data_IF_414566862103
#
_entry.id   IF_414566862103
#
_cell.length_a   1.000
_cell.length_b   1.000
_cell.length_c   1.000
_cell.angle_alpha   90.00
_cell.angle_beta   90.00
_cell.angle_gamma   90.00
#
_symmetry.space_group_name_H-M   'P 1'
#
loop_
_entity.id
_entity.type
_entity.pdbx_description
1 polymer ?
#
# COMPACT_ATOMS: atom_id res chain seq x y z
N UNK A 1 15.47 -9.60 -0.52
CA UNK A 1 15.70 -9.07 0.92
C UNK A 1 15.07 -8.01 1.46
N UNK A 2 14.36 -7.21 1.29
CA UNK A 2 13.69 -6.17 1.75
C UNK A 2 12.31 -6.20 1.75
N UNK A 3 11.78 -6.92 0.48
CA UNK A 3 9.96 -6.65 1.15
C UNK A 3 9.51 -8.15 1.96
N UNK A 4 10.79 -9.17 2.20
CA UNK A 4 10.52 -10.30 3.22
C UNK A 4 11.05 -9.51 4.64
N UNK A 5 12.05 -8.87 4.54
CA UNK A 5 12.47 -7.90 5.98
C UNK A 5 10.82 -6.96 6.67
N UNK A 6 10.61 -6.97 5.31
CA UNK A 6 9.51 -5.29 5.72
C UNK A 6 7.88 -5.96 6.03
N UNK A 7 7.80 -7.17 5.55
CA UNK A 7 6.67 -8.00 5.58
C UNK A 7 6.61 -8.48 6.76
N UNK A 8 7.63 -9.24 7.56
CA UNK A 8 7.70 -9.30 8.98
C UNK A 8 8.22 -8.29 9.82
N UNK A 9 8.55 -7.70 9.82
CA UNK A 9 8.51 -6.42 10.11
C UNK A 9 6.90 -5.97 10.83
N UNK A 10 6.00 -5.98 9.98
CA UNK A 10 4.86 -5.71 9.71
C UNK A 10 3.70 -6.77 10.96
N UNK A 11 4.44 -8.13 10.01
CA UNK A 11 3.66 -9.22 10.39
C UNK A 11 3.72 -9.21 12.12
N UNK A 12 4.77 -9.13 12.34
CA UNK A 12 5.22 -9.37 14.08
C UNK A 12 5.03 -8.32 14.82
N UNK A 13 4.68 -7.46 14.34
CA UNK A 13 3.96 -5.77 15.10
C UNK A 13 3.02 -6.90 15.51
N UNK A 14 2.06 -6.19 16.85
CA UNK A 14 0.66 -6.05 17.43
C UNK A 14 0.02 -5.50 16.35
N UNK A 15 -0.83 -6.72 16.09
CA UNK A 15 -2.13 -6.00 14.82
C UNK A 15 -1.92 -6.23 13.23
N UNK A 16 -0.54 -6.17 13.20
CA UNK A 16 0.01 -5.97 11.83
C UNK A 16 -0.12 -6.97 11.12
N UNK A 17 -1.51 -8.02 11.23
CA UNK A 17 -1.34 -9.59 10.20
C UNK A 17 -2.97 -8.17 9.56
N UNK A 18 -3.65 -7.78 10.06
CA UNK A 18 -4.88 -6.76 9.83
C UNK A 18 -3.93 -6.28 8.74
N UNK A 19 -3.18 -5.03 8.67
CA UNK A 19 -2.46 -4.24 7.25
C UNK A 19 -2.62 -5.02 6.13
N UNK A 20 -1.68 -5.87 6.63
CA UNK A 20 -1.38 -6.72 5.13
C UNK A 20 -2.12 -7.16 4.37
N UNK A 21 -3.74 -8.19 5.62
CA UNK A 21 -4.62 -9.12 4.59
C UNK A 21 -5.62 -7.84 4.23
N UNK A 22 -5.87 -6.71 4.98
CA UNK A 22 -6.60 -5.84 4.75
C UNK A 22 -6.18 -5.14 2.58
N UNK A 23 -4.77 -4.68 2.99
CA UNK A 23 -4.02 -4.08 1.33
C UNK A 23 -4.56 -5.36 0.66
N UNK A 24 -4.61 -7.02 0.46
CA UNK A 24 -4.56 -7.54 -0.24
C UNK A 24 -6.18 -7.56 -0.96
N UNK A 25 -6.82 -7.71 0.29
CA UNK A 25 -8.52 -7.76 -0.36
C UNK A 25 -9.12 -5.81 -0.78
N UNK A 26 -8.07 -5.07 -0.71
CA UNK A 26 -8.45 -3.83 -0.90
C UNK A 26 -8.25 -3.45 -2.15
N UNK A 27 -6.87 -4.07 -2.79
CA UNK A 27 -6.11 -3.40 -3.86
C UNK A 27 -5.05 -4.81 -4.40
N UNK A 28 -4.92 -5.52 -3.96
CA UNK A 28 -4.38 -6.70 -4.34
C UNK A 28 -2.75 -6.88 -4.22
N UNK A 29 -2.26 -7.82 -4.32
CA UNK A 29 -0.86 -8.50 -4.14
C UNK A 29 -0.07 -7.52 -4.99
N UNK A 30 -0.36 -6.98 -6.71
CA UNK A 30 1.04 -6.11 -6.86
C UNK A 30 1.70 -6.93 -7.54
N UNK A 31 1.64 -8.41 -8.11
CA UNK A 31 1.93 -9.68 -8.69
C UNK A 31 1.78 -9.66 -10.05
N UNK A 32 0.61 -8.80 -10.31
CA UNK A 32 0.28 -8.74 -11.23
C UNK A 32 0.54 -7.80 -12.65
N UNK A 33 0.41 -7.81 -13.77
CA UNK A 33 1.24 -6.62 -14.42
C UNK A 33 -0.60 -6.25 -14.77
N UNK A 34 -1.20 -6.79 -14.90
CA UNK A 34 -2.85 -6.14 -14.87
C UNK A 34 -2.82 -4.89 -13.54
N UNK A 35 -2.15 -5.06 -12.55
CA UNK A 35 -1.92 -4.37 -11.46
C UNK A 35 -1.25 -3.05 -11.49
N UNK A 36 -1.03 -2.45 -12.43
CA UNK A 36 0.04 -1.45 -13.02
C UNK A 36 -0.83 -0.21 -14.27
N UNK A 37 -0.26 0.71 -14.04
CA UNK A 37 -0.44 2.30 -14.49
C UNK A 37 0.93 2.94 -14.90
N UNK A 38 1.39 2.93 -16.28
CA UNK A 38 2.74 2.87 -16.99
C UNK A 38 3.75 2.66 -16.15
N UNK A 39 3.82 0.79 -16.01
CA UNK A 39 4.68 -0.08 -15.08
C UNK A 39 4.75 0.08 -13.89
N UNK A 40 4.13 1.76 -13.21
CA UNK A 40 4.25 1.54 -11.82
C UNK A 40 3.11 0.51 -11.63
N UNK A 41 3.26 -0.44 -10.20
CA UNK A 41 2.61 -1.25 -9.33
C UNK A 41 1.83 -0.24 -8.10
N UNK A 42 0.63 -1.38 -7.59
CA UNK A 42 0.23 -0.29 -6.46
C UNK A 42 -0.45 -1.43 -5.67
N UNK A 43 -0.14 -2.58 -5.62
CA UNK A 43 -0.25 -3.58 -4.69
C UNK A 43 0.33 -3.93 -3.61
N UNK A 44 0.42 -4.48 -2.85
CA UNK A 44 1.19 -5.28 -1.48
C UNK A 44 2.89 -4.89 -1.93
N UNK A 45 3.57 -5.47 -2.72
CA UNK A 45 4.49 -6.05 -3.11
C UNK A 45 5.21 -4.27 -3.36
N UNK A 46 4.47 -3.39 -3.74
CA UNK A 46 4.98 -1.93 -4.11
C UNK A 46 5.26 -1.59 -2.78
N UNK A 47 3.82 -1.51 -1.65
CA UNK A 47 3.84 -0.88 -0.15
C UNK A 47 5.08 -1.56 0.68
N UNK A 48 5.35 -2.78 0.64
CA UNK A 48 6.33 -3.26 1.12
C UNK A 48 7.67 -3.09 0.62
N UNK A 49 7.90 -2.87 -0.54
CA UNK A 49 9.07 -1.97 -1.36
C UNK A 49 9.45 -0.71 -0.80
N UNK A 50 8.29 0.13 -0.80
CA UNK A 50 8.37 1.42 -0.60
C UNK A 50 8.39 2.11 1.02
N UNK A 51 8.19 1.05 2.06
CA UNK A 51 8.47 1.06 3.26
C UNK A 51 10.12 2.01 3.38
N UNK A 52 9.42 2.88 4.81
CA UNK A 52 10.91 3.56 5.40
C UNK A 52 10.83 2.67 6.74
N UNK A 53 12.20 2.27 6.43
CA UNK A 53 12.88 1.44 7.85
C UNK A 53 13.04 1.87 9.06
N UNK A 54 13.03 3.52 9.12
CA UNK A 54 12.85 4.07 10.16
C UNK A 54 12.31 4.33 11.31
N UNK A 55 10.83 4.27 10.15
CA UNK A 55 9.70 4.33 11.27
C UNK A 55 9.09 3.21 11.98
N UNK A 56 7.96 3.35 13.04
CA UNK A 56 7.26 2.57 13.39
C UNK A 56 6.55 1.38 12.19
N UNK A 57 6.41 -0.10 11.97
CA UNK A 57 6.41 -1.12 10.85
C UNK A 57 5.12 -0.65 10.23
N UNK A 58 4.17 -0.60 11.48
CA UNK A 58 2.97 -0.73 10.87
C UNK A 58 2.14 1.06 10.12
N UNK A 59 2.92 2.13 10.80
CA UNK A 59 3.07 3.78 10.54
C UNK A 59 3.81 3.74 9.30
N UNK A 60 4.96 2.94 8.84
CA UNK A 60 6.11 2.58 7.99
C UNK A 60 5.22 2.13 6.44
N UNK A 61 3.85 1.26 6.81
CA UNK A 61 3.17 0.70 6.10
C UNK A 61 2.21 1.42 5.21
N UNK A 62 1.41 2.19 6.26
CA UNK A 62 0.20 2.59 6.08
C UNK A 62 0.73 4.09 5.08
N UNK A 63 2.12 4.54 5.30
CA UNK A 63 2.56 6.02 4.88
C UNK A 63 3.11 5.59 3.76
N UNK A 64 3.45 4.06 3.09
CA UNK A 64 3.84 3.38 2.13
C UNK A 64 2.60 3.63 1.36
N UNK A 65 1.96 2.78 1.85
CA UNK A 65 0.26 2.53 0.84
C UNK A 65 -0.31 4.02 0.15
N UNK A 66 0.06 4.71 1.40
CA UNK A 66 -0.67 5.73 1.26
C UNK A 66 0.25 6.68 -0.36
N UNK A 67 1.55 6.77 -0.64
CA UNK A 67 2.22 7.09 -1.52
C UNK A 67 2.18 6.51 -2.94
N UNK A 68 1.74 5.07 -2.79
CA UNK A 68 1.87 4.35 -4.06
C UNK A 68 0.40 4.30 -4.32
N UNK A 69 -1.05 5.05 -3.35
CA UNK A 69 -2.47 5.01 -4.17
C UNK A 69 -2.53 6.46 -4.65
N UNK A 70 -1.62 7.49 -4.35
CA UNK A 70 -1.70 8.73 -4.89
C UNK A 70 -0.89 8.46 -5.97
N UNK A 71 0.41 7.89 -5.97
CA UNK A 71 1.15 7.78 -7.57
C UNK A 71 -0.34 6.68 -8.46
N UNK A 72 -0.59 5.47 -7.91
CA UNK A 72 -2.12 5.60 -9.24
C UNK A 72 -2.76 6.46 -9.65
N UNK A 73 -3.60 7.11 -8.39
CA UNK A 73 -4.28 7.73 -8.98
C UNK A 73 -3.87 9.47 -10.59
N UNK A 74 -2.39 9.71 -9.78
CA UNK A 74 -1.65 10.31 -11.16
C UNK A 74 -1.30 9.92 -11.94
N UNK A 75 -1.30 8.29 -11.67
CA UNK A 75 -0.56 7.72 -13.11
C UNK A 75 -2.14 7.07 -14.41
N UNK A 76 -3.50 7.51 -13.20
CA UNK A 76 -4.84 6.96 -13.99
C UNK A 76 -5.16 7.82 -15.41
N UNK A 77 -5.72 6.19 -15.99
CA UNK A 77 -6.19 6.80 -17.37
C UNK A 77 -7.29 8.31 -17.40
N UNK A 78 -7.36 9.20 -17.92
CA UNK A 78 -8.46 10.10 -17.89
C UNK A 78 -9.34 9.97 -17.55
N UNK A 79 -10.04 8.65 -18.43
CA UNK A 79 -11.56 8.40 -18.26
C UNK A 79 -11.55 7.70 -16.84
N UNK A 80 -10.98 7.39 -16.08
CA UNK A 80 -11.26 6.62 -14.41
C UNK A 80 -11.82 7.62 -13.50
N UNK A 81 -11.02 8.63 -13.26
CA UNK A 81 -11.20 10.00 -12.23
C UNK A 81 -10.95 9.30 -11.34
N UNK A 82 -9.92 8.25 -10.66
CA UNK A 82 -9.72 7.34 -8.94
C UNK A 82 -9.46 8.63 -8.06
N UNK A 83 -9.05 10.18 -8.39
CA UNK A 83 -9.06 10.97 -7.31
C UNK A 83 -10.57 10.64 -6.60
N UNK A 84 -11.70 10.67 -7.25
CA UNK A 84 -12.68 10.78 -6.12
C UNK A 84 -12.80 10.16 -4.84
N UNK A 85 -11.70 8.71 -5.07
CA UNK A 85 -12.09 7.53 -4.29
C UNK A 85 -10.71 8.22 -3.22
N UNK A 86 -9.44 8.77 -2.97
CA UNK A 86 -8.30 8.97 -2.81
C UNK A 86 -8.49 9.26 -1.54
N UNK A 87 -9.34 9.73 -1.08
CA UNK A 87 -9.61 10.53 0.56
C UNK A 87 -10.39 9.08 1.11
N UNK A 88 -11.52 8.64 0.41
CA UNK A 88 -11.78 7.64 1.00
C UNK A 88 -10.60 6.40 1.16
N UNK A 89 -9.77 6.38 0.56
CA UNK A 89 -8.85 5.03 0.42
C UNK A 89 -8.02 5.47 1.58
N UNK A 90 -6.89 7.05 1.76
CA UNK A 90 -6.23 7.27 2.89
C UNK A 90 -7.28 7.27 4.48
N UNK A 91 -8.06 7.61 4.55
CA UNK A 91 -9.17 7.36 5.73
C UNK A 91 -9.34 5.82 6.09
N UNK A 92 -9.05 5.27 5.15
CA UNK A 92 -9.17 3.51 5.12
C UNK A 92 -7.54 3.31 5.96
N UNK A 93 -6.63 3.83 5.10
CA UNK A 93 -5.19 3.84 5.69
C UNK A 93 -5.22 4.18 6.94
N UNK A 94 -5.73 4.52 7.30
CA UNK A 94 -5.14 5.69 8.87
C UNK A 94 -5.78 4.60 9.63
N UNK A 95 -6.54 3.48 9.86
CA UNK A 95 -6.93 2.23 10.65
C UNK A 95 -5.29 1.36 11.08
N UNK A 96 -4.60 1.60 10.07
CA UNK A 96 -3.25 0.26 9.94
C UNK A 96 -2.84 0.70 10.71
N UNK A 97 -2.35 1.98 11.86
CA UNK A 97 -1.35 2.43 12.92
C UNK A 97 -2.38 2.87 13.90
N UNK A 98 -3.03 2.64 14.05
CA UNK A 98 -3.87 3.00 15.61
C UNK A 98 -3.62 1.85 16.45
#
# INVERSE_FOLDING_TARGET
EKIWRNFYAVAQTPGGAYPLVDYINFKGEGTSEKERYNGQGWGLLQVLTEMDPQLNPRTAFAKAAESVLERRVRNAPAGKNEGRWLTGWKNRLTTYFQ
#
